data_IF_853119759529
#
_entry.id   IF_853119759529
#
_cell.length_a   1.000
_cell.length_b   1.000
_cell.length_c   1.000
_cell.angle_alpha   90.00
_cell.angle_beta   90.00
_cell.angle_gamma   90.00
#
_symmetry.space_group_name_H-M   'P 1'
#
loop_
_entity.id
_entity.type
_entity.pdbx_description
1 polymer ?
#
# COMPACT_ATOMS: atom_id res chain seq x y z
N UNK A 1 -10.68 -12.91 48.51
CA UNK A 1 -10.94 -13.28 47.23
C UNK A 1 -9.85 -12.99 46.19
N UNK A 2 -9.25 -13.84 46.29
CA UNK A 2 -8.03 -13.53 44.59
C UNK A 2 -8.99 -13.76 43.20
N UNK A 3 -8.69 -12.83 42.71
CA UNK A 3 -9.17 -12.58 41.05
C UNK A 3 -8.31 -13.54 40.21
N UNK A 4 -9.07 -14.88 39.73
CA UNK A 4 -7.65 -15.51 39.11
C UNK A 4 -7.21 -15.25 37.81
N UNK A 5 -6.10 -15.36 37.63
CA UNK A 5 -4.82 -15.00 36.31
C UNK A 5 -6.18 -15.18 35.13
N UNK A 6 -6.85 -16.03 35.07
CA UNK A 6 -7.47 -15.97 33.76
C UNK A 6 -8.27 -14.99 33.06
N UNK A 7 -8.67 -13.88 34.07
CA UNK A 7 -9.05 -12.22 33.71
C UNK A 7 -7.97 -12.16 33.06
N UNK A 8 -6.31 -12.04 33.17
CA UNK A 8 -6.00 -11.23 32.46
C UNK A 8 -5.37 -11.34 30.58
N UNK A 9 -5.58 -12.78 30.73
CA UNK A 9 -5.24 -12.94 29.69
C UNK A 9 -6.85 -13.29 27.92
N UNK A 10 -7.63 -12.99 28.88
CA UNK A 10 -9.10 -12.73 27.50
C UNK A 10 -8.75 -11.26 27.43
N UNK A 11 -7.75 -10.33 27.87
CA UNK A 11 -8.04 -8.95 27.02
C UNK A 11 -6.32 -8.73 26.28
N UNK A 12 -6.18 -10.12 25.87
CA UNK A 12 -5.07 -9.67 24.98
C UNK A 12 -4.89 -10.46 23.53
N UNK A 13 -6.02 -10.62 22.83
CA UNK A 13 -6.33 -10.59 21.65
C UNK A 13 -6.60 -9.77 21.41
N UNK A 14 -5.96 -8.63 20.91
CA UNK A 14 -6.59 -7.65 19.68
C UNK A 14 -5.63 -8.14 18.82
N UNK A 15 -5.92 -9.00 18.09
CA UNK A 15 -5.30 -9.24 16.28
C UNK A 15 -4.63 -7.93 16.11
N UNK A 16 -3.42 -8.28 16.36
CA UNK A 16 -2.18 -7.01 15.75
C UNK A 16 -1.99 -7.43 14.08
N UNK A 17 -3.29 -6.92 13.61
CA UNK A 17 -3.09 -6.99 11.86
C UNK A 17 -2.09 -5.69 11.56
N UNK A 18 -0.65 -6.25 12.18
CA UNK A 18 0.49 -5.17 12.00
C UNK A 18 1.52 -5.73 10.62
N UNK A 19 1.19 -5.50 9.83
CA UNK A 19 2.67 -5.67 8.93
C UNK A 19 3.96 -5.54 9.19
N UNK A 20 5.53 -5.91 9.07
CA UNK A 20 6.74 -5.82 9.35
C UNK A 20 7.35 -5.24 8.36
N UNK A 21 7.95 -3.97 8.58
CA UNK A 21 8.62 -3.67 7.18
C UNK A 21 10.45 -3.26 7.86
N UNK A 22 11.21 -3.44 6.96
CA UNK A 22 12.44 -3.19 7.25
C UNK A 22 13.10 -2.24 5.81
N UNK A 23 13.99 -1.41 5.95
CA UNK A 23 14.88 -0.38 5.09
C UNK A 23 15.83 -0.17 5.41
N UNK A 24 16.71 -0.48 4.40
CA UNK A 24 18.37 -0.21 4.44
C UNK A 24 18.58 0.70 3.30
N UNK A 25 19.11 1.78 4.05
CA UNK A 25 19.09 2.55 2.95
C UNK A 25 21.12 2.79 2.27
N UNK A 26 21.28 3.02 1.30
CA UNK A 26 22.83 2.83 0.91
C UNK A 26 23.81 2.93 1.67
N UNK A 27 23.64 4.13 2.69
CA UNK A 27 24.48 4.28 3.29
C UNK A 27 24.78 3.71 4.79
N UNK A 28 23.69 2.57 4.97
CA UNK A 28 23.78 1.00 6.18
C UNK A 28 23.78 0.26 5.62
N UNK A 29 24.32 -0.21 4.30
CA UNK A 29 24.25 -1.22 3.78
C UNK A 29 26.04 -1.69 3.42
N UNK A 30 26.38 -2.92 3.53
CA UNK A 30 27.83 -2.87 3.38
C UNK A 30 28.09 -3.00 1.53
N UNK A 31 27.01 -3.03 0.56
CA UNK A 31 27.59 -2.90 -0.93
C UNK A 31 27.37 -1.67 -1.15
N UNK A 32 25.70 -0.64 -0.35
CA UNK A 32 25.88 0.46 -1.04
C UNK A 32 24.52 0.02 -1.92
N UNK A 33 23.68 -1.28 -1.81
CA UNK A 33 22.44 -1.82 -1.97
C UNK A 33 21.82 -0.65 -0.95
N UNK A 34 20.30 -0.66 -1.84
CA UNK A 34 18.86 -0.41 -1.00
C UNK A 34 18.05 -1.79 -0.58
N UNK A 35 17.84 -1.95 0.83
CA UNK A 35 17.11 -3.15 0.85
C UNK A 35 15.43 -2.67 1.33
N UNK A 36 14.49 -3.34 1.23
CA UNK A 36 13.39 -3.55 1.57
C UNK A 36 12.71 -5.19 1.68
N UNK A 37 12.32 -5.30 3.37
CA UNK A 37 11.69 -6.56 3.36
C UNK A 37 10.22 -6.09 3.92
N UNK A 38 9.09 -6.54 3.50
CA UNK A 38 7.82 -7.00 3.75
C UNK A 38 7.55 -7.80 4.29
N UNK A 39 6.78 -8.22 5.39
CA UNK A 39 5.63 -9.28 5.85
C UNK A 39 4.42 -8.78 5.92
N UNK A 40 3.58 -9.58 5.04
CA UNK A 40 1.75 -9.08 5.82
C UNK A 40 2.03 -10.48 7.02
N UNK A 41 1.50 -9.53 8.11
CA UNK A 41 1.35 -10.84 9.50
C UNK A 41 0.11 -10.86 9.41
N UNK A 42 -0.22 -12.34 8.71
CA UNK A 42 -1.35 -12.32 8.84
C UNK A 42 -1.78 -14.17 8.39
N UNK A 43 -2.64 -14.66 9.98
CA UNK A 43 -2.79 -16.11 9.96
C UNK A 43 -3.83 -16.73 8.73
N UNK A 44 -4.17 -15.77 7.67
CA UNK A 44 -4.96 -16.36 6.82
C UNK A 44 -4.70 -16.03 5.55
N UNK A 45 -3.35 -15.30 5.66
CA UNK A 45 -2.82 -15.06 3.97
C UNK A 45 -1.23 -16.16 3.42
N UNK A 46 -1.83 -16.36 2.22
CA UNK A 46 -0.87 -17.15 1.79
C UNK A 46 -0.03 -16.39 0.52
N UNK A 47 1.46 -16.43 0.79
CA UNK A 47 1.78 -15.14 -0.12
C UNK A 47 1.64 -15.99 -1.71
N UNK A 48 1.16 -15.07 -2.56
CA UNK A 48 1.47 -15.46 -3.77
C UNK A 48 2.19 -14.67 -4.94
N UNK A 49 3.20 -15.06 -5.82
CA UNK A 49 3.71 -14.15 -6.50
C UNK A 49 3.15 -13.60 -7.70
N UNK A 50 2.91 -12.74 -7.75
CA UNK A 50 1.49 -11.80 -8.92
C UNK A 50 2.62 -11.17 -9.41
N UNK A 51 2.08 -10.97 -11.33
CA UNK A 51 2.60 -11.04 -12.25
C UNK A 51 2.13 -9.51 -12.57
N UNK A 52 2.33 -8.54 -13.14
CA UNK A 52 1.77 -7.47 -13.58
C UNK A 52 2.50 -7.14 -15.17
N UNK A 53 1.99 -7.60 -16.49
CA UNK A 53 2.75 -7.55 -17.24
C UNK A 53 2.83 -6.16 -17.60
N UNK A 54 3.48 -5.61 -18.20
CA UNK A 54 3.82 -4.73 -18.99
C UNK A 54 2.98 -4.06 -19.98
N UNK A 55 2.26 -3.37 -20.52
CA UNK A 55 1.83 -2.89 -21.57
C UNK A 55 1.19 -1.16 -22.22
N UNK A 56 0.49 -1.22 -23.75
CA UNK A 56 0.43 -0.44 -24.19
C UNK A 56 -1.17 -0.39 -24.00
N UNK A 57 -1.65 0.55 -23.26
CA UNK A 57 -3.10 0.97 -23.48
C UNK A 57 -4.01 2.00 -24.55
N UNK A 58 -4.82 2.01 -24.90
CA UNK A 58 -5.65 2.52 -25.99
C UNK A 58 -6.16 3.93 -24.76
N UNK A 59 -6.16 5.39 -25.41
CA UNK A 59 -6.51 6.79 -24.77
C UNK A 59 -8.05 5.93 -24.30
N UNK A 60 -8.34 6.45 -23.05
CA UNK A 60 -9.26 6.69 -22.61
C UNK A 60 -9.60 4.81 -21.87
N UNK A 61 -8.75 4.32 -21.68
CA UNK A 61 -9.09 2.69 -21.47
C UNK A 61 -9.33 2.84 -19.50
N UNK A 62 -10.06 1.87 -19.09
CA UNK A 62 -10.43 2.33 -17.94
C UNK A 62 -10.03 0.76 -17.44
N UNK A 63 -9.47 1.14 -16.03
CA UNK A 63 -9.38 0.13 -14.84
C UNK A 63 -10.33 -0.17 -14.06
N UNK A 64 -10.64 -1.55 -13.71
CA UNK A 64 -11.55 -1.94 -12.45
C UNK A 64 -10.59 -2.04 -11.37
N UNK A 65 -10.79 -1.63 -9.83
CA UNK A 65 -10.33 -1.49 -8.94
C UNK A 65 -11.20 -2.40 -7.88
N UNK A 66 -10.70 -2.72 -7.27
CA UNK A 66 -11.05 -3.70 -6.41
C UNK A 66 -10.69 -3.80 -4.88
N UNK A 67 -10.90 -3.60 -3.92
CA UNK A 67 -10.51 -3.98 -2.42
C UNK A 67 -9.98 -4.96 -2.24
N UNK A 68 -8.57 -4.92 -2.20
CA UNK A 68 -7.26 -6.10 -2.01
C UNK A 68 -7.94 -7.09 -0.74
N UNK A 69 -8.54 -6.79 0.44
CA UNK A 69 -8.96 -8.03 1.06
C UNK A 69 -10.04 -8.49 0.64
N UNK A 70 -11.16 -7.65 0.28
CA UNK A 70 -12.33 -8.59 0.30
C UNK A 70 -12.77 -8.73 -1.33
N UNK A 71 -12.19 -8.41 -2.35
CA UNK A 71 -12.32 -8.82 -3.17
C UNK A 71 -13.49 -7.69 -3.55
N UNK A 72 -13.95 -6.82 -3.27
CA UNK A 72 -15.22 -5.65 -3.44
C UNK A 72 -14.41 -4.61 -4.48
N UNK A 73 -15.77 -4.59 -5.50
CA UNK A 73 -15.32 -3.90 -6.48
C UNK A 73 -15.81 -2.38 -6.22
N UNK A 74 -14.77 -1.39 -6.68
CA UNK A 74 -14.69 0.24 -5.63
C UNK A 74 -15.17 0.83 -6.86
N UNK A 75 -14.83 1.03 -7.89
CA UNK A 75 -14.83 1.52 -9.26
C UNK A 75 -13.78 1.68 -10.21
N UNK A 76 -13.63 2.43 -11.07
CA UNK A 76 -13.13 2.87 -12.30
C UNK A 76 -12.14 3.88 -12.36
N UNK A 77 -11.03 3.94 -12.38
CA UNK A 77 -9.65 4.62 -12.43
C UNK A 77 -9.18 4.50 -14.18
N UNK A 78 -8.47 5.42 -14.24
CA UNK A 78 -8.33 6.04 -16.05
C UNK A 78 -6.47 4.82 -15.61
N UNK A 79 -6.59 4.32 -17.16
CA UNK A 79 -5.35 3.71 -16.96
C UNK A 79 -4.41 4.75 -17.84
N UNK A 80 -3.41 4.27 -17.31
CA UNK A 80 -2.52 4.86 -17.77
C UNK A 80 -1.59 4.28 -19.63
N UNK A 81 -0.72 5.14 -20.39
CA UNK A 81 -0.90 4.49 -21.81
C UNK A 81 0.23 3.82 -21.57
N UNK A 82 1.02 3.68 -21.16
CA UNK A 82 2.07 2.49 -20.69
C UNK A 82 2.24 2.38 -19.53
N UNK A 83 2.17 0.69 -18.77
CA UNK A 83 2.40 0.76 -17.85
C UNK A 83 3.66 -0.11 -17.69
N UNK A 84 4.44 -0.67 -16.35
CA UNK A 84 5.36 -1.26 -16.71
C UNK A 84 5.35 -3.25 -15.71
N UNK A 85 5.97 -3.84 -15.94
CA UNK A 85 5.96 -4.91 -15.27
C UNK A 85 6.03 -5.08 -13.81
N UNK A 86 5.39 -5.61 -13.14
CA UNK A 86 5.82 -6.37 -11.68
C UNK A 86 5.68 -7.34 -11.80
N UNK A 87 6.12 -7.62 -10.79
CA UNK A 87 6.68 -8.93 -9.89
C UNK A 87 6.68 -8.96 -8.49
N UNK A 88 5.98 -9.19 -7.66
CA UNK A 88 5.63 -9.08 -6.06
C UNK A 88 5.43 -7.64 -5.84
N UNK A 89 6.10 -7.14 -4.93
CA UNK A 89 6.22 -6.01 -4.93
C UNK A 89 7.34 -5.07 -5.43
N UNK A 90 7.82 -5.54 -6.51
CA UNK A 90 8.79 -4.67 -7.45
C UNK A 90 8.46 -4.76 -8.42
N UNK A 91 8.69 -3.49 -9.41
CA UNK A 91 8.80 -3.50 -10.88
C UNK A 91 10.50 -3.50 -11.46
N UNK A 92 10.09 -3.42 -13.04
CA UNK A 92 11.09 -3.60 -13.82
C UNK A 92 12.38 -2.74 -13.33
N UNK A 93 11.96 -1.26 -13.02
CA UNK A 93 12.88 -0.03 -12.69
C UNK A 93 13.39 -0.68 -11.37
N UNK A 94 12.97 -1.72 -10.85
CA UNK A 94 13.09 -1.92 -9.18
C UNK A 94 12.66 -0.85 -7.92
N UNK A 95 11.76 -0.10 -8.50
CA UNK A 95 10.87 0.71 -7.28
C UNK A 95 10.49 -0.80 -6.95
N UNK A 96 10.25 -0.88 -5.43
CA UNK A 96 9.57 -1.36 -4.26
C UNK A 96 8.49 -0.72 -3.13
N UNK A 97 7.92 -1.47 -3.21
CA UNK A 97 6.42 -0.91 -2.62
C UNK A 97 6.32 -1.54 -1.12
N UNK A 98 6.26 -1.48 -0.01
CA UNK A 98 5.86 -2.41 1.00
C UNK A 98 4.77 -1.88 1.71
N UNK A 99 3.78 -2.16 2.83
CA UNK A 99 3.10 -1.55 3.07
C UNK A 99 2.95 -1.97 5.22
N UNK A 100 2.50 -1.11 5.99
CA UNK A 100 2.11 -1.57 7.52
C UNK A 100 1.14 -1.02 7.75
N UNK A 101 0.27 -1.90 7.85
CA UNK A 101 -0.95 -0.94 8.37
C UNK A 101 -1.25 -0.03 9.79
N UNK A 102 -1.38 0.81 9.85
CA UNK A 102 -1.36 1.78 11.92
C UNK A 102 -3.10 1.65 11.70
N UNK A 103 -3.70 1.73 11.15
CA UNK A 103 -5.46 1.74 11.46
C UNK A 103 -5.38 3.38 11.74
N UNK A 104 -5.59 4.27 12.89
CA UNK A 104 -5.51 5.04 13.12
C UNK A 104 -7.00 5.29 13.66
N UNK A 105 -7.76 6.44 13.46
CA UNK A 105 -9.13 6.94 13.57
C UNK A 105 -10.37 6.52 12.46
N UNK A 106 -10.93 5.18 12.75
CA UNK A 106 -11.73 4.69 12.17
C UNK A 106 -12.26 5.98 11.43
N UNK A 107 -13.36 6.73 12.15
CA UNK A 107 -13.76 7.47 11.54
C UNK A 107 -13.51 8.72 10.56
N UNK A 108 -12.31 8.54 9.90
CA UNK A 108 -11.64 8.93 8.95
C UNK A 108 -11.24 8.00 7.73
N UNK A 109 -11.85 6.96 7.61
CA UNK A 109 -11.96 6.12 6.93
C UNK A 109 -13.42 6.63 5.77
N UNK A 110 -12.90 6.64 4.48
CA UNK A 110 -13.97 7.03 3.68
C UNK A 110 -14.06 5.83 2.02
N UNK A 111 -15.56 5.00 3.06
CA UNK A 111 -15.83 4.60 2.20
C UNK A 111 -16.63 4.75 0.83
N UNK A 112 -16.70 5.76 0.75
CA UNK A 112 -16.43 6.20 -1.16
C UNK A 112 -15.54 6.12 -2.07
N UNK A 113 -14.30 6.05 -1.56
CA UNK A 113 -13.06 6.13 -2.12
C UNK A 113 -12.63 5.29 -2.87
N UNK A 114 -12.11 4.96 -4.09
CA UNK A 114 -11.98 3.87 -4.98
C UNK A 114 -10.52 3.24 -4.55
N UNK A 115 -9.28 4.03 -4.73
CA UNK A 115 -8.21 3.34 -4.55
C UNK A 115 -8.26 2.82 -2.59
N UNK A 116 -8.08 1.63 -2.69
CA UNK A 116 -7.52 1.18 -1.86
C UNK A 116 -5.77 0.72 -1.38
N UNK A 117 -5.35 0.40 -0.41
CA UNK A 117 -3.80 0.50 0.08
C UNK A 117 -2.98 -0.96 -1.34
N UNK A 118 -3.81 -1.69 -1.53
CA UNK A 118 -2.94 -3.04 -2.38
C UNK A 118 -3.42 -2.23 -3.73
N UNK A 119 -4.37 -1.99 -3.93
CA UNK A 119 -4.32 -1.23 -5.73
C UNK A 119 -3.60 0.21 -5.68
N UNK A 120 -3.35 0.62 -4.80
CA UNK A 120 -2.30 1.95 -4.56
C UNK A 120 -1.01 1.11 -4.87
N UNK A 121 -0.34 0.36 -4.49
CA UNK A 121 1.00 -0.39 -4.62
C UNK A 121 1.09 -0.64 -6.33
N UNK A 122 -0.03 -1.38 -6.35
CA UNK A 122 0.24 -2.26 -7.85
C UNK A 122 0.02 -1.33 -8.69
N UNK A 123 -0.64 -0.10 -9.03
CA UNK A 123 -0.78 0.74 -9.78
C UNK A 123 0.34 1.65 -9.83
N UNK A 124 0.76 2.26 -8.52
CA UNK A 124 2.21 3.27 -8.23
C UNK A 124 3.19 2.64 -9.03
N UNK A 125 3.45 1.15 -8.81
CA UNK A 125 4.38 0.57 -9.40
C UNK A 125 4.29 0.15 -10.87
N UNK A 126 2.96 -0.23 -11.62
CA UNK A 126 2.87 0.05 -12.85
C UNK A 126 3.40 1.42 -13.79
N UNK A 127 3.08 2.26 -12.99
CA UNK A 127 3.15 4.15 -13.49
C UNK A 127 4.83 4.75 -13.23
N UNK A 128 5.52 3.90 -11.96
CA UNK A 128 6.54 4.83 -11.35
C UNK A 128 8.10 4.13 -12.31
N UNK A 129 9.26 4.88 -12.62
CA UNK A 129 10.57 4.40 -12.55
C UNK A 129 11.33 4.69 -11.55
N UNK A 130 11.15 5.49 -10.61
CA UNK A 130 11.40 6.42 -9.46
C UNK A 130 10.71 5.98 -7.94
N UNK A 131 11.32 6.33 -6.71
CA UNK A 131 10.46 6.20 -5.52
C UNK A 131 9.48 7.47 -5.27
N UNK A 132 10.05 8.54 -5.82
CA UNK A 132 9.80 9.95 -6.06
C UNK A 132 8.29 10.11 -7.16
N UNK A 133 8.54 9.41 -7.70
CA UNK A 133 7.15 9.51 -9.49
C UNK A 133 6.15 8.21 -8.57
N UNK A 134 6.17 7.48 -7.68
CA UNK A 134 5.74 6.27 -7.45
C UNK A 134 4.82 7.36 -6.18
N UNK A 135 5.45 7.81 -5.04
CA UNK A 135 4.64 8.84 -3.99
C UNK A 135 3.70 9.85 -4.93
N UNK A 136 4.49 10.29 -6.17
CA UNK A 136 3.66 11.57 -6.76
C UNK A 136 2.59 11.01 -7.15
N UNK A 137 2.41 9.42 -7.71
CA UNK A 137 1.31 8.68 -8.32
C UNK A 137 0.35 8.46 -7.68
N UNK A 138 0.82 7.83 -6.33
CA UNK A 138 0.14 7.43 -5.07
C UNK A 138 -0.78 8.38 -4.58
N UNK A 139 -0.06 9.74 -4.37
CA UNK A 139 -0.86 11.03 -4.20
C UNK A 139 -1.56 11.28 -4.96
N UNK A 140 -1.84 11.50 -6.61
CA UNK A 140 -2.88 11.80 -7.17
C UNK A 140 -3.62 11.20 -7.76
N UNK A 141 -3.54 9.89 -7.14
CA UNK A 141 -4.44 8.91 -7.29
C UNK A 141 -5.66 8.99 -6.41
N UNK A 142 -5.13 9.57 -5.25
CA UNK A 142 -5.75 9.25 -3.87
C UNK A 142 -6.60 10.71 -4.00
N UNK A 143 -6.07 11.97 -4.63
CA UNK A 143 -6.66 13.08 -4.65
C UNK A 143 -8.01 12.78 -5.73
N UNK A 144 -7.57 12.04 -7.13
CA UNK A 144 -8.39 12.29 -7.99
C UNK A 144 -9.82 11.19 -7.86
N UNK A 145 -9.08 10.46 -6.80
CA UNK A 145 -10.53 9.23 -6.19
C UNK A 145 -10.77 8.89 -5.37
N UNK A 146 -10.50 9.27 -4.43
CA UNK A 146 -10.58 8.90 -2.56
C UNK A 146 -9.83 7.45 -2.35
N UNK A 147 -9.54 7.73 -0.97
CA UNK A 147 -8.95 6.84 -0.54
C UNK A 147 -9.52 5.91 0.62
N UNK A 148 -9.83 4.31 0.38
CA UNK A 148 -10.78 3.90 0.52
C UNK A 148 -10.11 3.05 2.22
N UNK A 149 -8.85 2.86 2.40
CA UNK A 149 -8.43 2.31 3.23
C UNK A 149 -8.21 3.30 4.63
N UNK A 150 -8.18 2.09 6.09
CA UNK A 150 -7.74 2.81 7.49
C UNK A 150 -6.00 3.32 7.06
N UNK A 151 -5.31 3.99 7.67
CA UNK A 151 -3.99 4.50 7.83
C UNK A 151 -3.42 3.48 7.56
N UNK A 152 -2.64 4.10 6.43
CA UNK A 152 -1.33 3.39 5.79
C UNK A 152 0.25 4.02 6.38
N UNK A 153 1.60 3.24 6.57
CA UNK A 153 2.62 3.61 6.60
C UNK A 153 3.03 2.72 5.28
N UNK A 154 3.70 3.36 4.25
CA UNK A 154 4.41 2.92 2.75
C UNK A 154 5.94 3.25 2.94
N UNK A 155 6.29 1.66 2.45
CA UNK A 155 7.73 1.70 2.56
C UNK A 155 8.15 1.47 1.31
N UNK A 156 8.75 2.68 0.49
CA UNK A 156 8.75 3.03 -0.64
C UNK A 156 10.28 3.28 -1.05
N UNK A 157 10.87 2.98 -1.95
CA UNK A 157 12.34 2.33 -2.68
C UNK A 157 12.69 2.67 -4.20
N UNK A 158 13.60 2.87 -4.44
CA UNK A 158 14.63 2.49 -5.84
C UNK A 158 15.63 2.01 -5.22
N UNK A 159 16.57 2.26 -6.30
CA UNK A 159 18.02 1.92 -6.13
C UNK A 159 18.91 3.06 -5.78
N UNK A 160 18.53 4.26 -5.19
CA UNK A 160 18.87 5.06 -4.67
C UNK A 160 18.40 5.67 -3.78
N UNK A 161 17.40 5.55 -3.38
CA UNK A 161 16.58 6.40 -2.02
C UNK A 161 15.44 5.15 -1.74
N UNK A 162 15.18 5.91 -0.01
CA UNK A 162 14.14 5.04 0.82
C UNK A 162 13.38 6.35 1.02
N UNK A 163 12.24 6.08 0.77
CA UNK A 163 10.68 6.77 1.89
C UNK A 163 10.09 6.11 2.56
N UNK A 164 9.69 7.04 3.51
CA UNK A 164 8.38 6.40 3.98
C UNK A 164 7.18 7.25 4.00
N UNK A 165 6.08 6.89 3.38
CA UNK A 165 4.79 7.54 3.12
C UNK A 165 3.78 7.21 4.26
N UNK A 166 3.59 7.94 5.20
CA UNK A 166 2.23 7.90 5.50
C UNK A 166 1.25 8.85 5.21
N UNK A 167 -0.01 7.84 5.19
CA UNK A 167 -1.39 8.00 4.59
C UNK A 167 -2.67 7.67 5.45
N UNK A 168 -3.89 8.34 5.29
CA UNK A 168 -4.68 8.41 6.15
C UNK A 168 -5.98 9.20 5.35
N UNK A 169 -7.27 8.71 5.65
CA UNK A 169 -8.28 9.21 5.02
C UNK A 169 -8.53 10.73 5.59
N UNK A 170 -9.75 11.39 4.99
CA UNK A 170 -10.13 12.72 5.44
C UNK A 170 -11.24 12.51 6.42
N UNK A 171 -12.13 11.29 6.22
CA UNK A 171 -13.28 11.19 6.56
C UNK A 171 -14.68 11.11 5.36
N UNK A 172 -16.00 10.14 5.87
CA UNK A 172 -16.74 9.84 4.84
C UNK A 172 -17.30 11.19 4.02
N UNK A 173 -16.77 11.27 2.66
CA UNK A 173 -17.28 11.99 1.46
C UNK A 173 -16.60 13.29 1.75
N UNK A 174 -15.51 13.11 2.28
CA UNK A 174 -14.53 13.85 1.60
C UNK A 174 -12.82 13.26 1.13
N UNK A 175 -13.01 13.71 -0.17
CA UNK A 175 -12.22 12.87 -1.33
C UNK A 175 -10.91 13.39 -1.13
N UNK A 176 -9.77 12.06 -1.25
CA UNK A 176 -8.67 12.81 -1.31
C UNK A 176 -7.82 11.77 0.43
N UNK A 177 -6.72 11.76 0.81
CA UNK A 177 -6.16 11.77 1.93
C UNK A 177 -4.98 12.71 2.71
N UNK A 178 -4.96 12.61 3.93
CA UNK A 178 -3.94 13.35 4.43
C UNK A 178 -2.79 12.27 4.25
N UNK A 179 -1.35 13.03 3.86
CA UNK A 179 -0.30 11.99 4.17
C UNK A 179 0.98 12.96 4.27
N UNK A 180 2.45 12.45 4.31
CA UNK A 180 3.50 12.84 4.97
C UNK A 180 4.60 11.78 4.69
#
# INVERSE_FOLDING_TARGET
RSRGLGDVYKRQITESLACTNLIVGKGASVDGSVIVSYSADSYGMFGELYHYPAGMHEKGTMRDIYDWDSGKYLGQIKEARQTYNVIGNMNEFQVTIGETTFGGREELVDSTGIMDYGSLIYVALQRSRTAKEAIQVMTDLVKEYGYYSSGESFSIADPNEVWILEMIGKGPGVKGAVWV
#
